data_IF_557342897330
#
_entry.id   IF_557342897330
#
_cell.length_a   1.000
_cell.length_b   1.000
_cell.length_c   1.000
_cell.angle_alpha   90.00
_cell.angle_beta   90.00
_cell.angle_gamma   90.00
#
_symmetry.space_group_name_H-M   'P 1'
#
loop_
_entity.id
_entity.type
_entity.pdbx_description
1 polymer ?
#
# COMPACT_ATOMS: atom_id res chain seq x y z
N UNK A 1 5.78 -26.63 2.84
CA UNK A 1 4.68 -27.14 2.43
C UNK A 1 4.13 -26.76 0.67
N UNK A 2 2.85 -27.89 -0.15
CA UNK A 2 2.78 -27.12 -0.98
C UNK A 2 1.66 -26.27 -0.85
N UNK A 3 0.73 -25.69 -2.00
CA UNK A 3 0.10 -24.94 -1.87
C UNK A 3 -1.45 -25.15 -2.52
N UNK A 4 -1.99 -24.48 -1.30
CA UNK A 4 -3.43 -25.61 -1.15
C UNK A 4 -4.06 -24.68 -2.11
N UNK A 5 -4.77 -25.07 -2.92
CA UNK A 5 -5.88 -24.51 -3.61
C UNK A 5 -7.43 -24.72 -2.78
N UNK A 6 -7.64 -23.41 -2.61
CA UNK A 6 -8.78 -22.78 -1.99
C UNK A 6 -10.27 -22.43 -2.75
N UNK A 7 -10.89 -23.16 -3.08
CA UNK A 7 -12.61 -22.70 -4.05
C UNK A 7 -13.10 -21.55 -3.51
N UNK A 8 -14.21 -20.55 -4.14
CA UNK A 8 -14.73 -20.06 -3.45
C UNK A 8 -15.45 -20.36 -2.74
N UNK A 9 -16.43 -21.32 -2.27
CA UNK A 9 -16.98 -22.18 -1.67
C UNK A 9 -17.03 -22.66 -0.29
N UNK A 10 -15.57 -22.61 -0.10
CA UNK A 10 -14.19 -23.06 1.19
C UNK A 10 -13.79 -22.07 1.44
N UNK A 11 -13.73 -20.64 0.83
CA UNK A 11 -12.80 -19.31 1.46
C UNK A 11 -13.61 -18.56 2.79
N UNK A 12 -14.81 -19.55 3.15
CA UNK A 12 -15.50 -19.11 4.14
C UNK A 12 -15.74 -17.39 4.97
N UNK A 13 -15.95 -17.16 3.80
CA UNK A 13 -15.37 -14.90 3.95
C UNK A 13 -14.24 -14.77 4.21
N UNK A 14 -13.33 -15.82 4.28
CA UNK A 14 -11.34 -14.96 3.96
C UNK A 14 -11.68 -13.73 2.80
N UNK A 15 -10.70 -13.01 2.95
CA UNK A 15 -10.83 -11.61 1.87
C UNK A 15 -8.96 -12.16 1.86
N UNK A 16 -8.24 -11.82 0.18
CA UNK A 16 -6.83 -11.67 0.27
C UNK A 16 -6.46 -11.35 0.96
N UNK A 17 -5.03 -12.23 1.38
CA UNK A 17 -4.47 -11.63 2.46
C UNK A 17 -4.69 -11.95 4.36
N UNK A 18 -5.37 -12.45 4.34
CA UNK A 18 -6.35 -12.72 5.39
C UNK A 18 -5.64 -13.78 5.89
N UNK A 19 -4.80 -13.93 7.05
CA UNK A 19 -3.93 -14.94 7.92
C UNK A 19 -5.33 -16.15 8.48
N UNK A 20 -5.39 -17.01 7.71
CA UNK A 20 -6.59 -18.64 7.81
C UNK A 20 -5.73 -19.62 8.68
N UNK A 21 -6.78 -20.31 8.88
CA UNK A 21 -6.47 -21.96 9.43
C UNK A 21 -7.31 -22.65 8.55
N UNK A 22 -6.39 -23.69 7.36
CA UNK A 22 -7.03 -23.92 6.65
C UNK A 22 -6.67 -25.75 7.15
N UNK A 23 -8.04 -26.54 6.73
CA UNK A 23 -8.22 -27.93 6.64
C UNK A 23 -8.00 -28.55 5.45
N UNK A 24 -6.80 -29.26 5.18
CA UNK A 24 -6.46 -30.07 3.49
C UNK A 24 -7.81 -31.22 3.56
N UNK A 25 -8.91 -30.81 2.21
CA UNK A 25 -9.64 -31.61 1.89
C UNK A 25 -8.65 -33.28 1.41
N UNK A 26 -9.54 -34.02 1.25
CA UNK A 26 -8.98 -35.57 0.98
C UNK A 26 -8.40 -35.22 -0.65
N UNK A 27 -6.98 -35.44 -0.62
CA UNK A 27 -6.06 -35.43 -1.87
C UNK A 27 -6.78 -37.03 -2.92
N UNK A 28 -7.28 -36.38 -3.76
CA UNK A 28 -6.93 -37.91 -5.01
C UNK A 28 -5.69 -37.58 -5.36
N UNK A 29 -4.73 -38.87 -5.38
CA UNK A 29 -3.86 -38.99 -5.04
C UNK A 29 -2.78 -38.94 -6.23
N UNK A 30 -3.37 -37.86 -7.37
CA UNK A 30 -2.58 -37.55 -8.75
C UNK A 30 -3.18 -35.96 -9.04
N UNK A 31 -3.65 -34.87 -8.24
CA UNK A 31 -3.78 -33.88 -8.48
C UNK A 31 -2.45 -32.95 -7.96
N UNK A 32 -2.09 -32.13 -9.11
CA UNK A 32 -1.08 -30.86 -8.86
C UNK A 32 -0.98 -30.07 -7.74
N UNK A 33 -2.36 -29.83 -7.29
CA UNK A 33 -2.69 -28.73 -6.35
C UNK A 33 -3.95 -29.55 -5.28
N UNK A 34 -3.13 -29.84 -4.22
CA UNK A 34 -4.40 -30.14 -3.14
C UNK A 34 -5.22 -29.11 -2.67
N UNK A 35 -6.85 -29.64 -2.25
CA UNK A 35 -7.66 -28.76 -2.16
C UNK A 35 -7.62 -28.40 -0.51
N UNK A 36 -8.19 -27.16 0.06
CA UNK A 36 -8.75 -26.74 1.36
C UNK A 36 -9.29 -26.27 1.63
N UNK A 37 -10.23 -26.64 2.60
CA UNK A 37 -11.16 -25.53 2.92
C UNK A 37 -10.76 -24.39 4.65
N UNK A 38 -11.04 -23.07 4.02
CA UNK A 38 -11.05 -22.48 5.28
C UNK A 38 -11.93 -22.45 6.66
N UNK A 39 -10.89 -23.04 7.64
CA UNK A 39 -12.14 -23.30 8.96
C UNK A 39 -12.03 -22.30 10.01
N UNK A 40 -10.99 -21.39 9.79
CA UNK A 40 -11.18 -19.76 10.61
C UNK A 40 -9.94 -19.24 9.98
N UNK A 41 -10.89 -17.78 10.71
CA UNK A 41 -9.62 -16.86 10.17
C UNK A 41 -9.17 -16.13 11.35
N UNK A 42 -7.56 -15.98 10.92
CA UNK A 42 -6.84 -15.49 12.61
C UNK A 42 -6.94 -14.30 12.50
N UNK A 43 -6.70 -13.58 11.50
CA UNK A 43 -5.71 -12.20 11.47
C UNK A 43 -6.84 -11.73 9.84
N UNK A 44 -7.54 -10.07 9.93
CA UNK A 44 -8.15 -9.97 8.90
C UNK A 44 -6.97 -9.16 8.41
N UNK A 45 -6.65 -8.95 7.22
CA UNK A 45 -5.60 -8.01 6.13
C UNK A 45 -6.07 -6.46 5.94
N UNK A 46 -7.43 -6.81 5.21
CA UNK A 46 -8.22 -5.30 4.75
C UNK A 46 -9.55 -5.19 5.29
N UNK A 47 -8.81 -3.98 6.63
CA UNK A 47 -9.72 -3.69 7.52
C UNK A 47 -10.26 -2.19 6.98
N UNK A 48 -9.02 -1.75 5.97
CA UNK A 48 -9.19 -0.46 5.03
C UNK A 48 -9.08 -0.92 3.70
N UNK A 49 -9.77 -0.85 3.02
CA UNK A 49 -10.03 -0.93 1.15
C UNK A 49 -9.83 0.60 0.63
N UNK A 50 -9.63 0.28 -0.12
CA UNK A 50 -9.33 1.67 -1.02
C UNK A 50 -9.82 1.08 -2.61
N UNK A 51 -10.73 1.76 -3.48
CA UNK A 51 -11.69 1.40 -4.41
C UNK A 51 -12.52 3.23 -4.55
N UNK A 52 -13.15 2.70 -5.87
CA UNK A 52 -14.46 3.57 -6.53
C UNK A 52 -15.38 3.78 -5.59
N UNK A 53 -16.17 4.60 -5.72
CA UNK A 53 -17.44 4.66 -4.77
C UNK A 53 -18.50 4.37 -6.38
N UNK A 54 -19.05 3.86 -6.18
CA UNK A 54 -20.22 3.57 -6.78
C UNK A 54 -21.73 4.26 -6.30
N UNK A 55 -22.29 5.01 -6.52
CA UNK A 55 -23.83 5.75 -5.67
C UNK A 55 -24.95 5.30 -6.65
N UNK A 56 -25.24 5.10 -5.98
CA UNK A 56 -27.03 4.14 -6.08
C UNK A 56 -28.28 5.09 -4.79
N UNK A 57 -29.44 5.43 -5.81
CA UNK A 57 -30.92 6.04 -4.71
C UNK A 57 -30.47 6.07 -3.13
N UNK A 58 -30.17 4.75 -2.50
CA UNK A 58 -30.46 4.36 -1.56
C UNK A 58 -29.15 4.06 -0.80
N UNK A 59 -27.99 3.34 -1.48
CA UNK A 59 -27.14 2.85 -1.17
C UNK A 59 -25.80 3.04 -1.94
N UNK A 60 -24.69 2.59 -2.01
CA UNK A 60 -23.42 2.40 -2.88
C UNK A 60 -22.53 1.32 -2.63
N UNK A 61 -21.87 1.01 -3.63
CA UNK A 61 -20.96 0.10 -3.52
C UNK A 61 -19.62 1.10 -3.69
N UNK A 62 -18.51 0.56 -3.04
CA UNK A 62 -17.30 0.99 -3.06
C UNK A 62 -16.51 -0.69 -3.88
N UNK A 63 -16.37 -0.16 -5.16
CA UNK A 63 -15.18 -0.96 -6.21
C UNK A 63 -13.90 -1.34 -5.80
N UNK A 64 -13.10 -2.47 -5.48
CA UNK A 64 -12.11 -2.19 -4.88
C UNK A 64 -10.98 -2.06 -5.75
N UNK A 65 -9.72 -1.54 -5.73
CA UNK A 65 -8.65 -1.15 -6.84
C UNK A 65 -7.86 -2.42 -6.86
N UNK A 66 -7.72 -3.37 -5.97
CA UNK A 66 -6.88 -4.54 -5.33
C UNK A 66 -8.31 -5.07 -5.86
N UNK A 67 -7.87 -5.90 -7.43
CA UNK A 67 -8.45 -7.05 -8.38
C UNK A 67 -8.55 -8.42 -7.49
N UNK A 68 -7.73 -9.14 -6.45
CA UNK A 68 -8.02 -9.96 -5.70
C UNK A 68 -8.34 -9.93 -4.62
N UNK A 69 -9.41 -8.82 -4.36
CA UNK A 69 -10.62 -8.74 -3.35
C UNK A 69 -11.92 -8.68 -4.57
N UNK A 70 -12.47 -9.55 -4.28
CA UNK A 70 -13.72 -10.20 -5.30
C UNK A 70 -15.02 -9.70 -5.06
N UNK A 71 -14.88 -8.97 -4.01
CA UNK A 71 -16.28 -8.58 -3.46
C UNK A 71 -16.52 -6.67 -3.43
N UNK A 72 -17.46 -6.19 -4.01
CA UNK A 72 -17.98 -5.20 -4.07
C UNK A 72 -18.30 -4.84 -2.43
N UNK A 73 -17.66 -3.64 -1.71
CA UNK A 73 -17.87 -3.53 -0.30
C UNK A 73 -19.30 -2.75 -0.19
N UNK A 74 -20.26 -2.70 0.04
CA UNK A 74 -21.84 -1.90 0.24
C UNK A 74 -21.39 -0.87 1.48
N UNK A 75 -22.28 -0.22 1.04
CA UNK A 75 -22.04 1.29 1.71
C UNK A 75 -23.56 1.85 1.80
N UNK A 76 -23.83 1.95 3.24
CA UNK A 76 -25.24 2.00 3.25
C UNK A 76 -24.91 4.01 3.13
N UNK A 77 -26.23 4.41 2.80
CA UNK A 77 -26.52 5.57 2.59
C UNK A 77 -26.17 6.85 3.18
N UNK A 78 -26.33 6.32 4.84
CA UNK A 78 -25.43 7.08 6.08
C UNK A 78 -24.07 7.69 6.14
N UNK A 79 -23.90 6.29 5.33
CA UNK A 79 -21.73 5.91 5.91
C UNK A 79 -21.01 6.56 4.40
N UNK A 80 -22.04 7.20 3.69
CA UNK A 80 -21.22 7.68 2.41
C UNK A 80 -19.83 8.94 2.55
N UNK A 81 -20.22 9.40 4.21
CA UNK A 81 -19.51 10.71 3.91
C UNK A 81 -19.07 11.81 3.27
N UNK A 82 -20.66 11.69 2.53
CA UNK A 82 -20.10 12.79 1.45
C UNK A 82 -19.60 12.38 0.24
N UNK A 83 -19.46 11.18 -0.11
CA UNK A 83 -18.96 10.93 -0.88
C UNK A 83 -20.22 10.67 -2.40
N UNK A 84 -19.27 10.90 -3.80
CA UNK A 84 -20.06 11.36 -5.00
C UNK A 84 -19.83 10.03 -5.76
N UNK A 85 -19.98 10.24 -6.87
CA UNK A 85 -20.44 9.10 -7.88
C UNK A 85 -19.06 9.21 -8.15
N UNK A 86 -17.99 8.12 -8.62
CA UNK A 86 -16.79 8.13 -9.18
C UNK A 86 -15.84 8.93 -8.09
N UNK A 87 -16.12 9.04 -7.12
CA UNK A 87 -14.74 9.16 -6.41
C UNK A 87 -13.93 8.06 -5.60
N UNK A 88 -12.92 8.19 -5.65
CA UNK A 88 -11.89 7.39 -4.85
C UNK A 88 -12.23 7.85 -3.56
N UNK A 89 -12.15 6.81 -2.56
CA UNK A 89 -11.76 6.73 -1.54
C UNK A 89 -11.46 5.91 -0.67
N UNK A 90 -11.61 5.80 0.88
CA UNK A 90 -11.19 4.87 1.78
C UNK A 90 -12.37 4.52 2.45
N UNK A 91 -12.32 2.93 2.31
CA UNK A 91 -13.58 1.97 2.84
C UNK A 91 -13.11 1.43 4.21
N UNK A 92 -13.81 1.38 5.29
CA UNK A 92 -13.41 0.48 6.11
C UNK A 92 -14.47 -0.53 6.36
N UNK A 93 -13.95 -1.37 6.50
CA UNK A 93 -15.20 -2.92 6.40
C UNK A 93 -15.80 -3.05 7.92
N UNK A 94 -17.01 -2.58 7.90
CA UNK A 94 -17.75 -2.85 9.22
C UNK A 94 -18.56 -4.32 9.53
N UNK A 95 -19.11 -4.97 8.09
CA UNK A 95 -19.52 -6.41 8.24
C UNK A 95 -18.53 -7.21 6.93
N UNK A 96 -18.00 -8.68 7.34
CA UNK A 96 -17.61 -9.25 6.64
C UNK A 96 -17.82 -9.98 5.70
N UNK A 97 -17.16 -10.39 4.79
CA UNK A 97 -17.95 -11.21 3.75
C UNK A 97 -18.35 -12.69 4.51
N UNK A 98 -19.39 -13.16 3.87
CA UNK A 98 -20.08 -14.63 4.54
C UNK A 98 -20.36 -15.12 3.41
N UNK A 99 -20.93 -16.36 3.16
CA UNK A 99 -21.32 -17.27 2.01
C UNK A 99 -22.13 -16.78 0.96
N UNK A 100 -23.53 -15.63 1.88
CA UNK A 100 -24.79 -15.30 1.04
C UNK A 100 -24.35 -13.57 1.27
N UNK A 101 -23.32 -12.80 0.98
CA UNK A 101 -23.19 -11.53 1.81
C UNK A 101 -22.24 -10.80 1.41
N UNK A 102 -22.50 -9.93 0.76
CA UNK A 102 -21.14 -8.93 0.33
C UNK A 102 -20.82 -8.10 1.70
N UNK A 103 -19.11 -7.48 1.89
CA UNK A 103 -18.89 -6.92 3.01
C UNK A 103 -19.76 -5.68 2.92
N UNK A 104 -19.77 -5.28 4.01
CA UNK A 104 -20.41 -3.68 4.56
C UNK A 104 -19.24 -2.70 5.09
N UNK A 105 -19.39 -1.79 4.48
CA UNK A 105 -18.59 -0.38 5.48
C UNK A 105 -18.91 1.21 5.18
N UNK A 106 -18.13 1.21 6.00
CA UNK A 106 -18.17 3.08 6.22
C UNK A 106 -17.14 3.99 5.39
N UNK A 107 -17.31 4.69 4.35
CA UNK A 107 -16.69 5.65 3.80
C UNK A 107 -16.01 6.40 5.18
N UNK A 108 -14.55 6.32 5.50
CA UNK A 108 -13.77 6.86 6.46
C UNK A 108 -13.47 8.00 5.87
N UNK A 109 -12.95 8.54 4.26
CA UNK A 109 -12.10 8.85 3.84
C UNK A 109 -12.74 9.39 2.52
N UNK A 110 -12.94 10.70 1.83
CA UNK A 110 -13.53 10.60 0.52
C UNK A 110 -12.07 11.66 0.34
N UNK A 111 -10.90 10.60 -0.80
CA UNK A 111 -9.57 11.35 -1.54
C UNK A 111 -9.67 12.29 -2.59
N UNK A 112 -10.47 11.73 -3.83
CA UNK A 112 -11.22 13.08 -4.69
C UNK A 112 -11.79 12.25 -5.81
N UNK A 113 -11.71 12.78 -7.02
CA UNK A 113 -12.34 12.76 -8.18
C UNK A 113 -11.54 11.28 -8.86
N UNK A 114 -11.87 10.28 -9.40
CA UNK A 114 -11.09 9.49 -10.14
C UNK A 114 -10.58 9.95 -11.80
N UNK A 115 -11.05 10.83 -12.14
CA UNK A 115 -9.90 11.27 -12.97
C UNK A 115 -9.11 12.40 -12.85
N UNK A 116 -9.18 12.71 -11.48
CA UNK A 116 -7.74 13.88 -11.33
C UNK A 116 -6.20 12.49 -10.79
N UNK A 117 -5.67 12.95 -11.97
CA UNK A 117 -4.09 12.03 -11.45
C UNK A 117 -3.43 12.24 -9.93
N UNK A 118 -3.70 13.45 -9.38
CA UNK A 118 -3.14 13.58 -8.06
C UNK A 118 -3.94 12.77 -7.09
N UNK A 119 -5.38 12.53 -7.54
CA UNK A 119 -6.22 11.31 -6.41
C UNK A 119 -5.96 10.15 -6.74
N UNK A 120 -5.53 9.63 -7.74
CA UNK A 120 -4.77 8.28 -8.00
C UNK A 120 -3.23 8.20 -7.12
N UNK A 121 -2.47 9.26 -7.37
CA UNK A 121 -1.14 8.99 -6.40
C UNK A 121 -1.18 8.91 -5.33
N UNK A 122 -2.41 9.91 -4.54
CA UNK A 122 -2.49 9.95 -3.27
C UNK A 122 -3.39 8.46 -2.82
N UNK A 123 -4.06 7.62 -3.51
CA UNK A 123 -4.61 6.57 -2.85
C UNK A 123 -3.80 5.52 -3.35
N UNK A 124 -2.17 5.28 -4.29
CA UNK A 124 -1.27 4.63 -4.03
C UNK A 124 -0.80 4.41 -2.74
N UNK A 125 -0.47 6.36 -2.84
CA UNK A 125 0.46 5.76 -1.21
C UNK A 125 -0.55 5.27 0.04
N UNK A 126 -1.41 6.04 0.14
CA UNK A 126 -2.14 4.79 1.34
C UNK A 126 -2.30 3.65 0.87
N UNK A 127 -2.80 2.42 -0.06
CA UNK A 127 -2.75 1.40 0.01
C UNK A 127 -1.76 1.16 0.23
N UNK A 128 -0.17 1.39 -0.07
CA UNK A 128 1.14 1.05 0.36
C UNK A 128 1.05 1.74 1.65
N UNK A 129 0.43 2.22 2.47
CA UNK A 129 0.69 2.75 3.73
C UNK A 129 2.16 3.91 3.88
N UNK A 130 2.19 3.89 2.59
CA UNK A 130 3.60 4.83 2.52
C UNK A 130 3.22 5.95 3.44
N UNK A 131 4.68 6.37 4.69
CA UNK A 131 4.38 7.44 5.38
C UNK A 131 4.72 8.93 4.42
N UNK A 132 3.67 10.17 4.36
CA UNK A 132 3.88 11.36 3.60
C UNK A 132 4.63 12.12 4.50
N UNK A 133 4.55 12.51 5.64
CA UNK A 133 4.94 12.97 6.22
C UNK A 133 6.17 12.48 7.70
N UNK A 134 7.02 13.12 7.29
CA UNK A 134 8.38 13.28 7.91
C UNK A 134 7.87 13.77 9.73
N UNK A 135 8.28 13.11 11.12
CA UNK A 135 8.65 13.39 12.12
C UNK A 135 8.92 14.87 12.22
N UNK A 136 8.52 15.45 13.27
CA UNK A 136 9.30 16.88 13.25
C UNK A 136 10.19 17.27 14.21
N UNK A 137 10.87 16.15 14.88
CA UNK A 137 11.95 15.57 15.63
C UNK A 137 13.15 15.30 13.91
N UNK A 138 12.73 14.58 12.96
CA UNK A 138 13.35 14.07 12.19
C UNK A 138 13.83 15.62 11.24
N UNK A 139 12.62 16.40 10.94
CA UNK A 139 12.94 17.36 9.97
C UNK A 139 14.09 18.65 11.20
N UNK A 140 13.49 18.74 12.25
CA UNK A 140 14.35 19.46 12.83
C UNK A 140 15.83 19.13 13.60
N UNK A 141 16.22 18.04 12.84
CA UNK A 141 17.43 17.43 13.18
C UNK A 141 18.31 17.97 12.20
N UNK A 142 17.41 17.24 10.42
CA UNK A 142 18.22 17.46 9.66
C UNK A 142 18.25 19.10 9.27
N UNK A 143 17.40 19.80 9.86
CA UNK A 143 17.70 21.11 9.77
C UNK A 143 18.85 22.00 10.27
N UNK A 144 19.10 21.51 11.42
CA UNK A 144 20.55 21.59 12.47
C UNK A 144 21.22 21.06 11.64
N UNK A 145 21.63 19.99 11.22
CA UNK A 145 22.76 19.47 10.71
C UNK A 145 22.99 20.21 9.57
N UNK A 146 21.65 20.56 8.74
CA UNK A 146 22.41 21.19 7.22
C UNK A 146 23.33 22.75 7.65
N UNK A 147 22.66 23.00 8.88
CA UNK A 147 22.82 25.11 9.41
C UNK A 147 24.22 24.63 9.98
N UNK A 148 24.49 23.68 10.52
CA UNK A 148 25.68 23.72 10.96
C UNK A 148 27.10 23.06 10.03
N UNK A 149 26.37 22.56 8.98
CA UNK A 149 27.56 22.05 7.98
C UNK A 149 28.65 20.87 8.33
N UNK A 150 30.01 20.65 7.59
CA UNK A 150 30.68 19.99 8.23
C UNK A 150 31.28 20.55 9.36
N UNK A 151 31.71 19.64 10.55
CA UNK A 151 32.29 19.73 11.73
C UNK A 151 33.89 19.79 10.96
N UNK A 152 34.56 20.54 11.95
CA UNK A 152 36.22 20.84 11.35
C UNK A 152 36.69 19.30 11.79
N UNK A 153 36.46 18.68 12.82
CA UNK A 153 36.75 17.19 13.24
C UNK A 153 36.80 16.42 12.43
N UNK A 154 35.50 16.21 11.75
CA UNK A 154 35.06 15.34 10.44
C UNK A 154 36.24 15.66 9.53
N UNK A 155 36.50 17.37 8.74
CA UNK A 155 37.54 17.14 8.02
C UNK A 155 38.61 16.58 8.32
N UNK A 156 39.47 16.75 9.93
CA UNK A 156 40.76 16.44 10.13
C UNK A 156 40.85 14.93 10.19
N UNK A 157 39.36 14.02 10.19
CA UNK A 157 39.74 12.71 10.53
C UNK A 157 39.85 11.88 8.71
N UNK A 158 39.02 12.83 7.85
CA UNK A 158 39.02 12.11 6.39
C UNK A 158 40.00 12.53 5.37
N UNK A 159 40.14 11.80 4.47
CA UNK A 159 41.16 11.74 3.15
C UNK A 159 40.64 13.13 2.30
N UNK A 160 41.47 14.25 2.30
CA UNK A 160 41.20 15.49 1.57
C UNK A 160 41.34 14.65 -0.04
N UNK A 161 40.76 15.26 -0.68
CA UNK A 161 40.37 14.98 -2.25
C UNK A 161 40.26 16.07 -3.18
N UNK A 162 39.62 17.22 -2.10
CA UNK A 162 39.14 18.54 -2.51
C UNK A 162 39.93 19.02 -3.31
N UNK A 163 41.21 18.69 -4.61
CA UNK A 163 42.19 18.81 -5.20
C UNK A 163 42.13 18.40 -6.63
N UNK A 164 40.84 17.59 -6.42
CA UNK A 164 40.90 16.13 -7.70
C UNK A 164 39.33 16.83 -8.57
N UNK A 165 39.34 16.96 -9.58
CA UNK A 165 38.75 17.02 -10.23
C UNK A 165 37.13 15.70 -10.72
N UNK A 166 36.98 15.80 -9.60
CA UNK A 166 35.72 14.81 -9.25
C UNK A 166 34.46 15.53 -9.82
N UNK A 167 33.86 14.82 -10.67
CA UNK A 167 32.41 14.94 -11.41
C UNK A 167 30.97 14.07 -10.82
N UNK A 168 29.90 14.39 -10.84
CA UNK A 168 28.96 13.76 -11.02
C UNK A 168 28.15 14.06 -12.22
N UNK A 169 28.02 12.69 -12.41
CA UNK A 169 26.40 12.67 -14.05
C UNK A 169 25.22 12.10 -13.29
N UNK A 170 24.52 12.91 -13.50
CA UNK A 170 22.94 12.73 -13.31
C UNK A 170 22.09 13.48 -14.36
N UNK A 171 20.77 13.32 -14.74
CA UNK A 171 19.68 13.41 -15.08
C UNK A 171 19.18 15.18 -14.73
N UNK A 172 18.93 16.04 -15.65
CA UNK A 172 18.63 17.70 -15.35
C UNK A 172 17.87 17.75 -14.08
N UNK A 173 17.08 16.93 -13.82
CA UNK A 173 16.09 17.03 -12.11
C UNK A 173 16.54 16.79 -11.20
N UNK A 174 17.63 15.48 -11.08
CA UNK A 174 18.24 15.13 -9.83
C UNK A 174 18.67 16.34 -8.67
N UNK A 175 18.32 16.04 -7.77
CA UNK A 175 18.57 16.87 -6.64
C UNK A 175 19.58 15.84 -5.44
N UNK A 176 19.78 14.68 -5.41
CA UNK A 176 20.30 13.50 -4.46
C UNK A 176 21.20 13.42 -5.30
N UNK A 177 22.52 14.05 -5.21
CA UNK A 177 23.46 13.50 -6.01
C UNK A 177 24.90 12.51 -5.31
N UNK A 178 24.40 11.17 -4.79
CA UNK A 178 25.05 10.60 -4.02
C UNK A 178 26.53 9.66 -4.30
N UNK A 179 26.54 9.89 -5.61
CA UNK A 179 27.80 9.09 -6.67
C UNK A 179 28.83 9.96 -7.11
N UNK A 180 30.13 10.45 -7.36
CA UNK A 180 30.79 10.92 -7.78
C UNK A 180 32.32 10.08 -8.79
N UNK A 181 32.77 10.82 -9.49
CA UNK A 181 34.01 9.75 -10.56
C UNK A 181 34.87 11.27 -10.75
N UNK A 182 36.53 10.28 -10.61
CA UNK A 182 37.52 10.98 -11.02
C UNK A 182 38.48 9.54 -12.17
N UNK A 183 38.76 10.38 -12.62
CA UNK A 183 39.87 8.92 -13.71
C UNK A 183 41.42 10.09 -13.86
N UNK A 184 42.39 8.78 -13.40
CA UNK A 184 43.88 9.06 -13.99
C UNK A 184 44.27 8.11 -15.06
N UNK A 185 45.22 8.28 -15.72
CA UNK A 185 46.07 7.43 -16.29
C UNK A 185 47.00 7.13 -15.24
N UNK A 186 47.38 5.42 -14.96
CA UNK A 186 48.10 5.04 -13.80
C UNK A 186 49.47 5.17 -14.59
N UNK A 187 50.51 5.13 -14.63
CA UNK A 187 52.36 5.06 -15.43
C UNK A 187 52.59 3.74 -15.08
#
# INVERSE_FOLDING_TARGET
>A
LKDLFISPVDMNGAMHGDRVIVRPMKVLDDVKSPEGKVIRIIERANQYVIGTFQKSRHFGFVVPDDKRISFDIFVPREEFNNAKENNKVLVKITEWPDQRKNPEGTIVEVIGDIEDTKTHIEAVLLAKKVRQIFPVDVIKEAKRVSDEGIHELELKRRKDLRNLNIITIDGSDAKDLDDAVYAEKLN
#
